data_IF_133098363225
#
_entry.id   IF_133098363225
#
_cell.length_a   1.000
_cell.length_b   1.000
_cell.length_c   1.000
_cell.angle_alpha   90.00
_cell.angle_beta   90.00
_cell.angle_gamma   90.00
#
_symmetry.space_group_name_H-M   'P 1'
#
loop_
_entity.id
_entity.type
_entity.pdbx_description
1 polymer ?
#
# COMPACT_ATOMS: atom_id res chain seq x y z
N UNK A 1 20.26 -0.67 2.73
CA UNK A 1 19.54 0.66 1.87
C UNK A 1 18.12 0.83 2.41
N UNK A 2 17.25 -0.14 2.65
CA UNK A 2 15.97 0.62 2.64
C UNK A 2 15.29 1.12 3.72
N UNK A 3 16.20 0.79 4.67
CA UNK A 3 15.79 1.60 6.62
C UNK A 3 16.81 2.78 6.03
N UNK A 4 17.92 2.87 5.44
CA UNK A 4 18.52 4.34 4.66
C UNK A 4 17.51 5.11 4.65
N UNK A 5 16.70 4.90 3.65
CA UNK A 5 15.62 5.66 3.16
C UNK A 5 14.84 6.04 3.52
N UNK A 6 13.94 5.31 4.92
CA UNK A 6 13.24 5.09 5.43
C UNK A 6 13.50 6.68 6.40
N UNK A 7 15.02 6.11 7.37
CA UNK A 7 15.34 7.17 7.93
C UNK A 7 15.87 8.47 7.22
N UNK A 8 16.17 8.50 5.96
CA UNK A 8 16.03 9.67 6.17
C UNK A 8 14.70 10.63 5.73
N UNK A 9 13.67 9.79 5.12
CA UNK A 9 12.77 10.25 5.22
C UNK A 9 11.90 10.92 6.47
N UNK A 10 12.08 9.96 7.49
CA UNK A 10 11.59 10.14 9.07
C UNK A 10 12.61 11.47 9.20
N UNK A 11 14.15 11.85 8.97
CA UNK A 11 14.80 12.87 9.41
C UNK A 11 14.65 13.91 8.72
N UNK A 12 14.17 14.30 7.39
CA UNK A 12 13.74 15.11 7.05
C UNK A 12 12.55 15.75 7.22
N UNK A 13 11.48 14.70 7.80
CA UNK A 13 9.89 14.83 8.47
C UNK A 13 10.24 15.52 9.24
N UNK A 14 11.12 15.45 10.96
CA UNK A 14 11.57 15.94 12.11
C UNK A 14 12.58 17.41 12.06
N UNK A 15 13.08 17.23 10.63
CA UNK A 15 13.76 18.76 10.41
C UNK A 15 12.95 19.73 10.14
N UNK A 16 11.56 19.35 9.63
CA UNK A 16 10.71 20.49 9.00
C UNK A 16 9.71 20.71 10.24
N UNK A 17 9.99 19.98 11.28
CA UNK A 17 9.17 20.10 12.49
C UNK A 17 10.05 20.81 13.80
N UNK A 18 11.16 21.21 13.95
CA UNK A 18 12.14 21.62 14.63
C UNK A 18 12.41 20.33 15.60
N UNK A 19 12.26 19.18 14.75
CA UNK A 19 12.81 17.71 15.92
C UNK A 19 11.66 16.96 16.81
N UNK A 20 10.01 18.15 16.89
CA UNK A 20 9.31 17.31 17.40
C UNK A 20 8.64 16.38 16.41
N UNK A 21 8.47 14.91 17.39
CA UNK A 21 7.92 13.49 16.64
C UNK A 21 6.31 13.88 15.98
N UNK A 22 5.78 14.65 16.34
CA UNK A 22 4.48 15.28 16.06
C UNK A 22 4.73 15.62 13.93
N UNK A 23 5.69 15.98 14.07
CA UNK A 23 5.72 16.11 12.50
C UNK A 23 5.97 14.80 11.69
N UNK A 24 6.14 13.48 12.24
CA UNK A 24 5.90 12.17 11.57
C UNK A 24 4.51 12.26 11.59
N UNK A 25 3.35 12.47 12.03
CA UNK A 25 2.05 12.15 12.23
C UNK A 25 1.41 13.19 10.82
N UNK A 26 1.97 14.42 10.47
CA UNK A 26 1.44 15.16 9.37
C UNK A 26 -0.10 15.72 10.27
N UNK A 27 -0.10 16.73 11.63
CA UNK A 27 -1.55 17.11 11.90
C UNK A 27 -1.62 18.29 10.87
N UNK A 28 -2.96 18.92 10.88
CA UNK A 28 -3.35 20.18 9.99
C UNK A 28 -3.50 21.33 10.90
N UNK A 29 -3.48 22.25 10.10
CA UNK A 29 -3.53 23.89 10.65
C UNK A 29 -4.94 23.89 10.87
N UNK A 30 -5.72 23.46 9.85
CA UNK A 30 -7.52 23.80 9.70
C UNK A 30 -8.41 22.79 10.28
N UNK A 31 -7.99 22.13 11.07
CA UNK A 31 -8.71 20.89 11.51
C UNK A 31 -8.36 20.66 12.67
N UNK A 32 -8.84 21.86 13.64
CA UNK A 32 -8.57 22.00 14.97
C UNK A 32 -8.52 21.28 15.53
N UNK A 33 -10.12 20.15 15.87
CA UNK A 33 -10.51 19.89 16.58
C UNK A 33 -9.60 18.13 16.82
N UNK A 34 -9.10 17.90 15.64
CA UNK A 34 -8.12 16.89 15.72
C UNK A 34 -6.52 17.19 16.12
N UNK A 35 -6.45 18.36 16.35
CA UNK A 35 -4.88 18.81 16.39
C UNK A 35 -5.36 18.74 18.20
N UNK A 36 -6.02 19.89 18.50
CA UNK A 36 -6.58 19.58 19.96
C UNK A 36 -6.33 18.73 20.95
N UNK A 37 -7.66 17.59 19.76
CA UNK A 37 -7.72 16.41 20.81
C UNK A 37 -6.36 15.71 20.59
N UNK A 38 -5.45 15.53 19.87
CA UNK A 38 -3.55 15.26 19.72
C UNK A 38 -2.99 15.58 21.01
N UNK A 39 -3.02 17.38 20.69
CA UNK A 39 -2.68 17.97 22.27
C UNK A 39 -3.15 17.62 23.36
N UNK A 40 -4.38 17.52 23.75
CA UNK A 40 -4.72 16.98 25.26
C UNK A 40 -4.15 15.34 25.35
N UNK A 41 -4.56 14.46 24.14
CA UNK A 41 -3.98 13.29 24.36
C UNK A 41 -2.33 13.34 24.53
N UNK A 42 -1.39 13.90 24.38
CA UNK A 42 0.30 14.33 23.98
C UNK A 42 0.02 14.82 25.49
N UNK A 43 -0.21 15.83 26.27
CA UNK A 43 -0.19 16.79 27.26
C UNK A 43 0.52 17.77 26.92
N UNK A 44 0.83 18.46 25.51
CA UNK A 44 1.37 19.25 25.12
C UNK A 44 0.94 20.13 23.69
N UNK A 45 1.55 21.01 22.80
CA UNK A 45 1.42 21.24 21.72
C UNK A 45 1.76 20.76 20.67
N UNK A 46 1.04 20.62 19.77
CA UNK A 46 1.90 19.71 18.41
C UNK A 46 2.31 20.56 17.33
N UNK A 47 3.62 20.21 16.85
CA UNK A 47 3.91 20.76 15.20
C UNK A 47 2.70 20.49 14.05
N UNK A 48 2.40 21.47 13.55
CA UNK A 48 1.08 21.03 12.31
C UNK A 48 2.25 21.85 11.06
N UNK A 49 2.02 20.60 9.74
CA UNK A 49 3.14 20.99 8.73
C UNK A 49 2.28 20.75 7.02
N UNK A 50 1.49 21.18 7.40
CA UNK A 50 0.17 21.23 6.39
C UNK A 50 -1.44 21.92 6.28
N UNK A 51 -1.33 22.24 5.62
CA UNK A 51 -3.36 23.06 6.27
C UNK A 51 -4.62 21.88 6.50
N UNK A 52 -4.52 21.12 5.64
CA UNK A 52 -5.39 20.06 6.04
C UNK A 52 -5.04 18.73 7.03
N UNK A 53 -3.18 18.77 6.94
CA UNK A 53 -2.99 17.37 7.84
C UNK A 53 -3.42 16.49 6.48
N UNK A 54 -2.60 15.12 6.97
CA UNK A 54 -2.58 13.79 6.21
C UNK A 54 -3.15 12.61 6.89
N UNK A 55 -2.85 11.60 6.07
CA UNK A 55 -3.19 10.61 6.67
C UNK A 55 -3.02 9.75 7.96
N UNK A 56 -1.34 10.59 8.06
CA UNK A 56 -1.34 10.32 9.92
C UNK A 56 -1.96 10.37 10.78
N UNK A 57 -2.73 11.65 10.74
CA UNK A 57 -3.65 12.17 12.06
C UNK A 57 -4.54 11.11 12.33
N UNK A 58 -5.27 10.48 11.16
CA UNK A 58 -6.38 9.46 11.76
C UNK A 58 -5.84 8.47 11.86
N UNK A 59 -4.69 7.63 11.62
CA UNK A 59 -4.27 6.69 12.01
C UNK A 59 -3.35 6.65 13.66
N UNK A 60 -3.25 7.97 13.95
CA UNK A 60 -2.76 8.64 15.08
C UNK A 60 -4.06 8.27 16.15
N UNK A 61 -5.38 8.74 15.60
CA UNK A 61 -6.78 8.86 16.06
C UNK A 61 -7.05 6.90 16.83
N UNK A 62 -6.65 6.62 15.73
CA UNK A 62 -6.94 4.98 15.55
C UNK A 62 -6.41 4.11 16.35
N UNK A 63 -5.13 4.59 16.43
CA UNK A 63 -4.05 4.26 17.17
C UNK A 63 -4.00 3.99 19.11
N UNK A 64 -4.89 5.40 19.14
CA UNK A 64 -5.52 5.68 20.87
C UNK A 64 -6.93 4.46 20.98
N UNK A 65 -7.24 4.38 20.22
CA UNK A 65 -8.27 3.26 20.42
C UNK A 65 -8.59 2.62 19.24
N UNK A 66 -7.47 1.24 18.77
CA UNK A 66 -7.49 0.32 17.16
C UNK A 66 -8.63 -0.53 17.72
N UNK A 67 -9.92 -0.79 18.53
CA UNK A 67 -10.91 -1.65 18.60
C UNK A 67 -12.06 -0.93 18.78
N UNK A 68 -11.91 0.44 19.14
CA UNK A 68 -13.08 1.62 19.06
C UNK A 68 -14.27 0.95 20.58
N UNK A 69 -13.35 0.73 21.46
CA UNK A 69 -13.78 0.49 22.74
C UNK A 69 -15.00 1.80 23.52
N UNK A 70 -14.20 2.78 22.63
CA UNK A 70 -14.86 4.32 23.35
C UNK A 70 -14.99 5.20 21.61
N UNK A 71 -15.76 4.92 20.97
CA UNK A 71 -16.12 5.67 19.33
C UNK A 71 -16.39 7.29 19.77
N UNK A 72 -17.29 7.55 21.11
CA UNK A 72 -17.42 9.11 21.17
C UNK A 72 -16.21 9.62 21.12
N UNK A 73 -15.10 9.35 21.62
CA UNK A 73 -14.04 10.20 21.32
C UNK A 73 -13.23 10.16 20.94
N UNK A 74 -12.98 8.86 20.33
CA UNK A 74 -12.23 8.85 19.52
C UNK A 74 -12.69 9.14 17.73
N UNK A 75 -13.60 7.80 17.55
CA UNK A 75 -14.18 7.69 16.17
C UNK A 75 -14.68 8.93 15.46
N UNK A 76 -15.53 9.83 16.64
CA UNK A 76 -16.19 11.12 15.72
C UNK A 76 -15.27 11.85 15.38
N UNK A 77 -13.83 12.00 15.53
CA UNK A 77 -13.46 12.80 14.95
C UNK A 77 -12.57 12.72 13.50
N UNK A 78 -12.91 11.26 13.23
CA UNK A 78 -12.86 10.85 11.55
C UNK A 78 -13.96 11.01 10.90
N UNK A 79 -13.44 11.63 9.55
CA UNK A 79 -14.39 12.32 8.43
C UNK A 79 -15.45 10.83 8.09
N UNK A 80 -14.77 9.95 7.87
CA UNK A 80 -15.64 8.80 7.07
C UNK A 80 -15.32 7.65 8.45
N UNK A 81 -15.63 7.41 9.52
CA UNK A 81 -15.45 6.78 10.32
C UNK A 81 -15.58 5.11 10.31
N UNK A 82 -16.31 4.76 9.74
CA UNK A 82 -16.66 3.67 9.23
C UNK A 82 -16.09 3.13 8.03
N UNK A 83 -15.57 3.74 7.03
CA UNK A 83 -14.40 3.68 5.92
C UNK A 83 -12.80 3.64 6.99
N UNK A 84 -12.65 4.84 7.42
CA UNK A 84 -11.17 4.68 7.59
C UNK A 84 -11.08 3.85 8.55
N UNK A 85 -12.07 3.52 9.55
CA UNK A 85 -11.48 2.14 10.63
C UNK A 85 -11.77 0.58 10.09
N UNK A 86 -11.98 0.79 8.83
CA UNK A 86 -11.66 -0.57 7.86
C UNK A 86 -9.82 -0.95 7.77
N UNK A 87 -9.50 0.12 8.02
CA UNK A 87 -7.69 -0.28 7.58
C UNK A 87 -7.09 -0.74 9.64
N UNK A 88 -7.81 -1.30 9.85
CA UNK A 88 -7.80 -1.83 11.06
C UNK A 88 -6.12 -2.36 12.05
N UNK A 89 -5.21 -3.05 10.19
CA UNK A 89 -4.10 -3.59 10.94
C UNK A 89 -2.93 -2.30 11.25
N UNK A 90 -2.80 -0.96 10.63
CA UNK A 90 -2.05 -0.72 10.46
C UNK A 90 -1.79 0.39 12.36
N UNK A 91 -2.95 0.95 12.45
CA UNK A 91 -3.26 1.51 14.34
C UNK A 91 -3.45 0.60 15.10
N UNK A 92 -3.74 -0.83 14.64
CA UNK A 92 -3.45 -1.92 16.09
C UNK A 92 -2.10 -2.11 16.27
N UNK A 93 -1.30 -2.10 15.39
CA UNK A 93 0.15 -2.71 15.60
C UNK A 93 1.16 -1.70 16.00
N UNK A 94 0.43 -0.04 15.44
CA UNK A 94 1.12 1.01 16.07
C UNK A 94 0.73 0.98 17.27
N UNK A 95 -0.65 1.10 17.64
CA UNK A 95 -1.13 1.44 18.87
C UNK A 95 -0.51 0.32 19.81
N UNK A 96 -0.28 -1.00 19.55
CA UNK A 96 -0.07 -2.33 20.69
C UNK A 96 -1.21 -2.67 20.77
N UNK A 97 -2.42 -2.28 20.27
CA UNK A 97 -3.60 -2.76 20.78
C UNK A 97 -4.49 -1.71 21.62
N UNK A 98 -3.89 -0.70 21.63
CA UNK A 98 -4.36 0.50 22.47
C UNK A 98 -3.94 0.80 23.95
N UNK A 99 -1.91 0.24 23.61
CA UNK A 99 -1.68 0.34 25.00
C UNK A 99 -0.10 0.86 25.25
N UNK A 100 -0.11 1.31 23.98
CA UNK A 100 0.66 2.76 23.43
C UNK A 100 1.08 4.12 23.99
N UNK A 101 0.90 4.91 24.94
CA UNK A 101 0.51 6.10 25.42
C UNK A 101 0.76 7.07 23.95
N UNK A 102 0.01 7.91 23.85
CA UNK A 102 -0.26 9.05 22.62
C UNK A 102 1.24 10.14 22.48
N UNK A 103 2.07 10.38 23.66
CA UNK A 103 3.17 10.56 23.31
C UNK A 103 4.33 9.75 22.37
N UNK A 104 4.33 8.68 22.73
CA UNK A 104 5.10 7.39 21.81
C UNK A 104 4.32 6.87 20.46
N UNK A 105 3.07 6.89 20.46
CA UNK A 105 2.18 6.76 18.96
C UNK A 105 3.39 7.22 17.54
N UNK A 106 3.70 8.31 17.72
CA UNK A 106 4.50 8.96 16.16
C UNK A 106 5.93 8.21 16.45
N UNK A 107 6.22 7.43 17.56
CA UNK A 107 7.15 6.40 16.95
C UNK A 107 7.18 5.26 16.62
N UNK A 108 5.93 4.58 17.08
CA UNK A 108 5.90 3.42 16.58
C UNK A 108 5.13 3.69 15.73
N UNK A 109 4.40 4.11 15.25
CA UNK A 109 3.82 4.40 13.47
C UNK A 109 5.21 4.36 12.53
N UNK A 110 6.45 5.58 13.18
CA UNK A 110 7.48 5.43 12.92
C UNK A 110 7.99 3.94 12.27
N UNK A 111 8.08 3.29 13.49
CA UNK A 111 8.94 1.93 13.60
C UNK A 111 8.02 0.52 12.37
N UNK A 112 7.02 0.90 12.77
CA UNK A 112 5.52 0.05 11.56
C UNK A 112 6.69 0.34 10.19
N UNK A 113 6.04 1.12 9.97
CA UNK A 113 6.56 1.87 8.65
C UNK A 113 8.10 1.84 8.16
N UNK A 114 8.98 1.76 9.37
CA UNK A 114 10.68 1.52 8.98
C UNK A 114 10.64 -0.82 8.69
N UNK A 115 9.82 -1.06 9.42
CA UNK A 115 9.34 -2.30 9.08
C UNK A 115 9.01 -2.75 7.85
N UNK A 116 7.76 -2.18 7.78
CA UNK A 116 6.90 -2.29 6.40
C UNK A 116 7.93 -1.99 5.57
N UNK A 117 8.59 -1.11 5.28
CA UNK A 117 9.35 -0.69 3.84
C UNK A 117 10.72 -1.44 3.83
N UNK A 118 11.38 -2.31 5.07
CA UNK A 118 12.37 -3.09 5.22
C UNK A 118 11.55 -4.71 4.44
N UNK A 119 10.33 -4.75 5.02
CA UNK A 119 9.56 -6.09 4.58
C UNK A 119 8.94 -6.24 3.20
N UNK A 120 9.38 -5.15 3.22
CA UNK A 120 8.71 -5.01 1.13
C UNK A 120 9.56 -4.77 0.29
N UNK A 121 10.84 -3.97 0.78
CA UNK A 121 12.11 -4.42 -0.14
C UNK A 121 12.67 -5.83 -0.39
N UNK A 122 12.48 -6.73 0.88
CA UNK A 122 13.21 -7.88 1.22
C UNK A 122 11.97 -8.74 0.39
N UNK A 123 10.81 -8.58 0.64
CA UNK A 123 9.65 -9.60 -0.16
C UNK A 123 10.01 -8.97 -1.69
N UNK A 124 10.39 -8.09 -2.68
CA UNK A 124 10.52 -7.56 -3.81
C UNK A 124 11.58 -8.06 -4.15
N UNK A 125 13.07 -8.03 -2.94
CA UNK A 125 14.33 -8.96 -3.49
C UNK A 125 14.21 -10.71 -3.70
N UNK A 126 13.35 -10.95 -2.65
CA UNK A 126 12.99 -12.18 -2.84
C UNK A 126 12.72 -12.81 -4.56
N UNK A 127 11.77 -11.99 -4.99
CA UNK A 127 10.93 -12.68 -5.77
C UNK A 127 11.60 -12.00 -6.94
N UNK A 128 13.01 -10.83 -6.99
CA UNK A 128 13.59 -11.26 -8.51
C UNK A 128 14.95 -12.00 -8.36
N UNK A 129 15.03 -12.54 -6.83
CA UNK A 129 16.13 -13.50 -7.04
C UNK A 129 15.73 -14.84 -6.87
N UNK A 130 14.14 -15.54 -7.35
CA UNK A 130 13.48 -16.71 -7.48
C UNK A 130 13.33 -16.70 -9.07
N UNK A 131 13.31 -15.55 -9.61
CA UNK A 131 13.66 -15.24 -11.11
C UNK A 131 14.57 -15.20 -11.73
N UNK A 132 15.51 -15.19 -11.08
CA UNK A 132 16.97 -15.67 -10.99
C UNK A 132 18.13 -13.98 -11.52
N UNK A 133 17.35 -12.80 -10.86
CA UNK A 133 17.19 -11.56 -11.37
C UNK A 133 18.43 -10.99 -10.17
N UNK A 134 18.92 -10.01 -9.93
CA UNK A 134 19.60 -9.55 -8.82
C UNK A 134 18.58 -8.95 -8.27
N UNK A 135 18.77 -9.06 -6.45
CA UNK A 135 17.88 -8.84 -5.40
C UNK A 135 17.80 -7.00 -5.07
N UNK A 136 19.07 -6.28 -5.93
CA UNK A 136 19.10 -5.32 -5.69
C UNK A 136 17.91 -4.52 -6.48
N UNK A 137 16.95 -5.13 -7.31
CA UNK A 137 15.71 -4.68 -7.97
C UNK A 137 14.62 -4.95 -6.97
N UNK A 138 14.93 -6.07 -5.53
CA UNK A 138 13.86 -5.10 -4.37
C UNK A 138 13.79 -3.72 -3.88
N UNK A 139 14.97 -3.02 -4.23
CA UNK A 139 14.56 -1.30 -4.27
C UNK A 139 13.86 -0.46 -4.95
N UNK A 140 12.95 -1.12 -6.11
CA UNK A 140 12.14 -0.85 -6.64
C UNK A 140 10.54 -0.30 -5.82
N UNK A 141 10.62 -1.58 -4.77
CA UNK A 141 10.01 -0.90 -3.42
C UNK A 141 10.01 0.44 -3.02
N UNK A 142 11.32 -0.31 -2.17
CA UNK A 142 11.57 1.46 -1.30
C UNK A 142 12.00 2.62 -2.08
N UNK A 143 12.61 2.78 -3.68
CA UNK A 143 12.22 3.88 -4.01
C UNK A 143 11.28 4.27 -5.05
N UNK A 144 10.16 3.56 -5.06
CA UNK A 144 8.80 4.10 -5.78
C UNK A 144 8.56 5.39 -4.99
N UNK A 145 7.98 6.03 -5.60
CA UNK A 145 8.02 7.39 -5.54
C UNK A 145 6.73 7.35 -4.31
N UNK A 146 5.78 6.54 -4.81
CA UNK A 146 4.11 6.46 -4.24
C UNK A 146 4.91 5.66 -2.35
N UNK A 147 5.34 5.11 -2.41
CA UNK A 147 6.04 4.38 -1.19
C UNK A 147 6.62 5.55 -0.51
N UNK A 148 8.00 6.44 -1.46
CA UNK A 148 8.32 7.57 -0.27
C UNK A 148 7.48 8.70 0.32
N UNK A 149 6.05 8.85 -0.57
CA UNK A 149 5.32 9.69 0.24
C UNK A 149 4.03 8.77 1.46
N UNK A 150 4.24 7.36 0.93
CA UNK A 150 3.23 6.91 2.27
C UNK A 150 3.77 6.90 3.20
N UNK A 151 5.57 6.80 3.31
CA UNK A 151 6.55 6.68 4.53
C UNK A 151 6.24 8.28 5.00
N UNK A 152 6.34 9.73 4.57
CA UNK A 152 6.40 10.75 4.78
C UNK A 152 5.07 11.10 5.77
N UNK A 153 3.86 10.32 5.13
CA UNK A 153 2.64 10.92 6.06
C UNK A 153 1.95 10.11 6.51
N UNK A 154 2.84 8.90 7.59
CA UNK A 154 2.53 7.95 7.68
C UNK A 154 1.73 6.83 7.72
N UNK A 155 1.54 6.61 6.30
CA UNK A 155 0.53 5.30 5.84
C UNK A 155 0.02 4.41 5.98
N UNK A 156 -0.74 3.95 6.00
CA UNK A 156 -0.94 2.47 5.94
C UNK A 156 -0.62 1.35 4.41
N UNK A 157 -0.68 2.27 3.70
CA UNK A 157 -0.05 1.98 2.05
C UNK A 157 1.26 0.98 2.07
N UNK A 158 2.23 1.20 2.88
CA UNK A 158 3.35 0.95 2.95
C UNK A 158 3.83 -0.74 3.60
N UNK A 159 2.63 -0.94 4.92
CA UNK A 159 2.55 -2.24 4.98
C UNK A 159 1.47 -2.71 4.55
N UNK A 160 0.59 -2.18 3.85
CA UNK A 160 -0.60 -3.10 2.90
C UNK A 160 0.15 -4.03 1.75
N UNK A 161 1.05 -2.85 0.75
CA UNK A 161 1.96 -3.51 -0.30
C UNK A 161 3.00 -4.29 -0.28
N UNK A 162 3.70 -4.33 1.76
CA UNK A 162 4.55 -5.29 1.51
C UNK A 162 4.04 -6.47 1.88
N UNK A 163 3.13 -6.60 2.88
CA UNK A 163 2.13 -7.65 2.60
C UNK A 163 1.67 -8.62 1.63
N UNK A 164 1.30 -8.13 0.93
CA UNK A 164 0.65 -8.32 -0.56
C UNK A 164 2.35 -8.93 -1.34
N UNK A 165 3.11 -7.97 -1.51
CA UNK A 165 4.52 -9.23 -1.89
C UNK A 165 4.81 -9.81 -1.18
N UNK A 166 4.81 -10.11 0.55
CA UNK A 166 4.73 -11.91 0.72
C UNK A 166 3.78 -12.74 0.30
N UNK A 167 2.93 -12.32 0.39
CA UNK A 167 1.20 -12.99 -0.27
C UNK A 167 2.14 -13.81 -1.70
N UNK A 168 2.46 -12.90 -2.67
CA UNK A 168 3.03 -13.53 -3.72
C UNK A 168 4.45 -14.39 -3.49
N UNK A 169 5.28 -13.93 -2.80
CA UNK A 169 6.35 -14.33 -2.17
C UNK A 169 6.01 -15.80 -1.76
N UNK A 170 5.42 -15.84 -0.89
CA UNK A 170 5.17 -17.43 -0.65
C UNK A 170 3.76 -18.02 -1.25
N UNK A 171 3.19 -17.71 -2.26
CA UNK A 171 2.21 -18.43 -3.41
C UNK A 171 3.44 -18.88 -4.19
N UNK A 172 4.31 -18.29 -4.72
CA UNK A 172 4.93 -18.60 -6.01
C UNK A 172 5.95 -19.63 -5.09
N UNK A 173 6.27 -19.70 -3.99
CA UNK A 173 7.00 -20.57 -3.05
C UNK A 173 5.72 -22.30 -2.65
N UNK A 174 4.79 -22.01 -3.35
CA UNK A 174 3.42 -23.01 -2.98
C UNK A 174 2.95 -23.09 -1.54
N UNK A 175 3.17 -22.17 -0.78
CA UNK A 175 3.02 -22.28 0.60
C UNK A 175 1.59 -21.65 0.99
N UNK A 176 0.58 -21.97 0.06
CA UNK A 176 -0.86 -21.49 0.23
C UNK A 176 -1.40 -20.69 1.77
N UNK A 177 -0.86 -21.44 2.50
CA UNK A 177 -1.83 -21.09 4.07
C UNK A 177 -0.62 -20.12 3.96
N UNK A 178 0.20 -19.72 3.97
CA UNK A 178 1.28 -18.33 4.40
C UNK A 178 1.06 -17.59 3.73
N UNK A 179 0.99 -17.91 2.57
CA UNK A 179 0.46 -16.59 1.41
C UNK A 179 -1.28 -16.34 1.81
N UNK A 180 -2.11 -17.05 2.01
CA UNK A 180 -3.18 -16.18 2.94
C UNK A 180 -3.36 -15.59 4.13
N UNK A 181 -2.85 -16.12 5.05
CA UNK A 181 -2.30 -15.10 5.91
C UNK A 181 -1.71 -13.78 5.56
N UNK A 182 -0.97 -13.33 5.04
CA UNK A 182 0.00 -12.16 4.07
C UNK A 182 -1.24 -11.50 3.72
N UNK A 183 -2.00 -12.24 2.56
CA UNK A 183 -3.11 -11.62 2.08
C UNK A 183 -4.06 -10.74 3.08
N UNK A 184 -4.64 -11.63 4.16
CA UNK A 184 -4.92 -11.22 5.24
C UNK A 184 -4.79 -10.39 5.73
N UNK A 185 -3.37 -10.00 6.42
CA UNK A 185 -2.42 -8.84 6.55
C UNK A 185 -2.54 -7.42 6.07
N UNK A 186 -2.90 -8.18 4.31
CA UNK A 186 -2.75 -7.02 3.05
C UNK A 186 -3.76 -5.99 3.20
N UNK A 187 -5.23 -7.02 3.16
CA UNK A 187 -6.85 -6.45 3.04
C UNK A 187 -7.16 -5.59 4.83
N UNK A 188 -6.83 -6.23 5.80
CA UNK A 188 -6.80 -5.27 6.79
C UNK A 188 -6.06 -4.83 7.04
N UNK A 189 -4.69 -4.07 6.56
CA UNK A 189 -4.07 -2.87 6.73
C UNK A 189 -4.54 -1.62 5.65
N UNK A 190 -5.20 -2.60 4.02
CA UNK A 190 -5.68 -1.40 3.26
C UNK A 190 -6.35 -2.01 2.16
N UNK A 191 -8.13 -2.01 2.64
CA UNK A 191 -8.97 -2.42 1.90
C UNK A 191 -8.97 -2.58 0.24
N UNK A 192 -8.10 -1.48 -0.23
CA UNK A 192 -7.72 -1.39 -1.76
C UNK A 192 -6.78 -2.69 -2.12
N UNK A 193 -6.14 -3.05 -1.35
CA UNK A 193 -5.90 -4.24 -1.63
C UNK A 193 -6.25 -5.68 -2.07
N UNK A 194 -7.99 -5.83 -2.06
CA UNK A 194 -8.79 -6.86 -2.86
C UNK A 194 -7.95 -6.62 -4.31
N UNK A 195 -8.27 -5.33 -4.76
CA UNK A 195 -7.73 -5.32 -6.14
C UNK A 195 -6.63 -6.21 -6.52
N UNK A 196 -5.59 -6.23 -5.98
CA UNK A 196 -4.26 -6.63 -5.51
C UNK A 196 -4.01 -8.40 -5.84
N UNK A 197 -5.07 -9.06 -4.74
CA UNK A 197 -5.45 -10.02 -4.30
C UNK A 197 -6.21 -10.80 -5.55
N UNK A 198 -7.06 -9.93 -6.10
CA UNK A 198 -8.03 -10.17 -7.16
C UNK A 198 -7.18 -10.87 -8.50
N UNK A 199 -6.50 -9.80 -8.88
CA UNK A 199 -5.35 -10.09 -9.74
C UNK A 199 -4.50 -11.26 -9.81
N UNK A 200 -4.37 -11.61 -8.28
CA UNK A 200 -3.36 -12.65 -8.06
C UNK A 200 -4.37 -14.01 -8.28
N UNK A 201 -5.79 -13.96 -7.76
CA UNK A 201 -6.86 -14.98 -7.75
C UNK A 201 -6.73 -15.59 -9.18
N UNK A 202 -7.19 -14.35 -10.04
CA UNK A 202 -7.79 -14.65 -11.18
C UNK A 202 -6.35 -15.29 -11.85
N UNK A 203 -5.26 -14.69 -11.87
CA UNK A 203 -3.95 -15.49 -12.53
C UNK A 203 -3.71 -16.99 -12.15
N UNK A 204 -3.72 -16.94 -10.90
CA UNK A 204 -3.83 -18.60 -10.45
C UNK A 204 -4.98 -19.19 -10.84
N UNK A 205 -6.03 -18.89 -10.94
CA UNK A 205 -7.15 -19.47 -11.55
C UNK A 205 -7.01 -20.33 -13.00
N UNK A 206 -6.84 -18.99 -13.83
CA UNK A 206 -6.12 -19.15 -15.32
C UNK A 206 -5.34 -20.01 -15.63
N UNK A 207 -4.09 -20.16 -14.63
CA UNK A 207 -2.96 -21.33 -14.95
C UNK A 207 -3.19 -22.64 -14.26
N UNK A 208 -4.11 -23.10 -13.03
CA UNK A 208 -4.59 -24.15 -12.64
C UNK A 208 -5.84 -24.68 -13.01
N UNK A 209 -6.88 -23.96 -13.73
CA UNK A 209 -8.15 -24.60 -13.44
C UNK A 209 -9.05 -24.37 -12.50
N UNK A 210 -8.48 -23.86 -11.54
CA UNK A 210 -8.91 -24.35 -10.02
C UNK A 210 -8.74 -23.17 -9.24
N UNK A 211 -10.46 -23.01 -8.64
CA UNK A 211 -10.41 -21.69 -7.69
C UNK A 211 -9.68 -21.98 -6.58
N UNK A 212 -8.88 -20.87 -6.33
CA UNK A 212 -8.35 -21.32 -5.26
C UNK A 212 -9.04 -20.10 -3.33
N UNK A 213 -10.15 -21.02 -3.72
CA UNK A 213 -11.09 -20.90 -2.43
C UNK A 213 -10.55 -19.90 -0.87
N UNK A 214 -9.52 -20.64 -0.50
CA UNK A 214 -8.55 -20.19 0.47
C UNK A 214 -8.32 -18.99 0.40
N UNK A 215 -7.23 -18.50 -0.60
CA UNK A 215 -6.75 -16.91 -1.10
C UNK A 215 -7.70 -15.88 -0.94
N UNK A 216 -8.92 -16.54 -1.85
CA UNK A 216 -10.35 -15.43 -1.54
C UNK A 216 -11.30 -15.47 -0.37
N UNK A 217 -11.63 -16.23 0.17
CA UNK A 217 -12.77 -16.66 0.80
C UNK A 217 -12.17 -15.80 2.48
N UNK A 218 -10.99 -16.37 2.97
CA UNK A 218 -10.21 -16.41 4.15
C UNK A 218 -9.78 -14.64 4.38
N UNK A 219 -9.41 -13.80 3.93
CA UNK A 219 -9.05 -12.55 3.59
C UNK A 219 -10.45 -11.52 3.40
N UNK A 220 -11.30 -12.14 2.45
CA UNK A 220 -12.76 -11.51 2.14
C UNK A 220 -13.75 -11.98 3.44
N UNK A 221 -13.55 -13.05 4.29
CA UNK A 221 -14.04 -13.40 5.60
C UNK A 221 -13.35 -12.51 6.32
N UNK A 222 -12.54 -12.02 6.65
CA UNK A 222 -11.47 -11.71 8.21
C UNK A 222 -12.11 -9.81 7.86
N UNK A 223 -11.84 -9.55 6.67
CA UNK A 223 -12.27 -8.30 6.32
C UNK A 223 -13.83 -8.03 6.43
N UNK A 224 -14.60 -8.78 5.95
CA UNK A 224 -16.16 -8.43 6.06
C UNK A 224 -16.62 -8.61 7.76
N UNK A 225 -15.68 -9.65 8.66
CA UNK A 225 -15.96 -9.64 9.66
C UNK A 225 -15.80 -8.57 10.85
N UNK A 226 -14.57 -7.78 10.04
CA UNK A 226 -14.69 -6.53 10.56
C UNK A 226 -15.07 -5.48 10.13
N UNK A 227 -15.52 -4.89 9.28
CA UNK A 227 -16.56 -4.52 8.32
C UNK A 227 -17.98 -4.58 9.17
N UNK A 228 -18.19 -5.63 9.63
CA UNK A 228 -19.63 -5.83 10.47
C UNK A 228 -19.23 -5.31 11.84
N UNK A 229 -18.31 -5.84 12.27
CA UNK A 229 -18.02 -4.99 13.84
C UNK A 229 -18.04 -3.81 13.52
N UNK A 230 -17.56 -2.94 12.57
CA UNK A 230 -17.63 -1.93 12.46
C UNK A 230 -18.69 -1.17 12.73
N UNK A 231 -19.65 -1.53 11.50
CA UNK A 231 -21.29 -1.85 11.58
C UNK A 231 -21.87 -1.32 12.72
N UNK A 232 -21.81 -2.77 13.39
CA UNK A 232 -22.39 -2.96 15.28
C UNK A 232 -21.63 -1.62 16.23
N UNK A 233 -20.72 -1.40 15.77
CA UNK A 233 -20.17 -0.52 16.71
C UNK A 233 -20.21 0.97 16.51
N UNK A 234 -20.18 1.32 15.09
CA UNK A 234 -20.47 2.82 14.85
C UNK A 234 -21.20 3.39 13.91
N UNK A 235 -22.60 2.55 14.48
CA UNK A 235 -24.04 2.78 13.85
C UNK A 235 -24.27 4.13 13.88
N UNK A 236 -24.14 4.67 14.96
CA UNK A 236 -24.36 6.15 15.77
C UNK A 236 -23.51 7.16 14.83
N UNK A 237 -22.84 7.31 13.92
CA UNK A 237 -21.95 8.00 14.11
C UNK A 237 -21.84 8.29 11.67
N UNK A 238 -23.33 7.92 11.36
CA UNK A 238 -23.13 7.59 10.09
C UNK A 238 -23.74 9.02 8.98
N UNK A 239 -23.66 9.89 9.83
CA UNK A 239 -23.96 11.11 9.07
C UNK A 239 -23.15 12.60 8.43
N UNK A 240 -21.97 11.61 7.93
CA UNK A 240 -20.88 12.36 7.64
C UNK A 240 -20.68 12.00 5.65
N UNK A 241 -20.79 13.55 5.31
CA UNK A 241 -21.01 13.24 3.89
C UNK A 241 -19.64 12.81 2.99
N UNK A 242 -20.15 11.51 2.55
CA UNK A 242 -18.82 10.84 1.65
C UNK A 242 -18.51 11.42 0.09
N UNK A 243 -17.77 11.62 0.55
CA UNK A 243 -16.49 12.14 -0.62
C UNK A 243 -16.48 11.42 -1.50
N UNK A 244 -17.36 11.93 -3.36
CA UNK A 244 -17.40 10.73 -4.49
C UNK A 244 -15.24 10.88 -5.13
N UNK A 245 -14.66 9.89 -4.69
CA UNK A 245 -13.36 9.25 -4.95
C UNK A 245 -13.19 9.24 -6.20
N UNK A 246 -14.63 8.13 -6.63
CA UNK A 246 -14.83 7.84 -7.83
C UNK A 246 -15.59 8.22 -8.83
N UNK A 247 -15.27 8.87 -10.05
CA UNK A 247 -15.86 9.19 -11.21
C UNK A 247 -16.30 8.35 -12.38
N UNK A 248 -16.76 9.33 -13.56
CA UNK A 248 -16.74 8.82 -15.08
C UNK A 248 -15.14 8.37 -14.85
N UNK A 249 -15.52 7.27 -15.89
CA UNK A 249 -13.70 6.74 -16.33
C UNK A 249 -13.38 7.92 -17.44
N UNK A 250 -11.51 8.41 -16.74
CA UNK A 250 -10.94 9.08 -17.20
C UNK A 250 -10.89 10.40 -17.38
N UNK A 251 -12.41 10.69 -16.61
CA UNK A 251 -12.85 12.18 -16.48
C UNK A 251 -11.86 13.11 -15.26
N UNK A 252 -11.55 12.40 -14.55
CA UNK A 252 -10.68 13.00 -13.58
C UNK A 252 -9.15 13.35 -13.99
N UNK A 253 -8.70 12.53 -14.76
CA UNK A 253 -7.68 12.64 -15.55
C UNK A 253 -7.72 14.03 -16.60
N UNK A 254 -8.90 13.77 -16.97
CA UNK A 254 -9.31 15.24 -17.92
C UNK A 254 -9.69 16.32 -17.55
N UNK A 255 -9.67 16.53 -16.21
CA UNK A 255 -10.04 17.91 -15.52
C UNK A 255 -9.04 18.26 -14.60
N UNK A 256 -7.82 17.35 -14.85
CA UNK A 256 -6.67 17.58 -14.30
C UNK A 256 -5.47 17.85 -14.60
N UNK A 257 -5.70 17.67 -15.98
CA UNK A 257 -4.35 18.11 -17.05
C UNK A 257 -4.07 19.67 -16.81
N UNK A 258 -5.63 20.42 -16.87
CA UNK A 258 -5.38 22.18 -16.82
C UNK A 258 -4.66 22.45 -15.56
N UNK A 259 -4.50 22.15 -14.20
CA UNK A 259 -3.88 22.24 -13.55
C UNK A 259 -2.75 22.04 -13.60
N UNK A 260 -2.17 21.01 -14.47
CA UNK A 260 -0.51 20.43 -14.83
C UNK A 260 0.04 21.63 -15.44
N UNK A 261 -0.56 22.26 -16.24
CA UNK A 261 -0.05 22.76 -17.30
C UNK A 261 0.67 24.52 -16.71
N UNK A 262 0.01 24.25 -15.30
CA UNK A 262 0.06 25.81 -14.41
C UNK A 262 1.76 24.85 -13.55
N UNK A 263 1.68 23.74 -13.57
CA UNK A 263 3.17 23.62 -12.49
C UNK A 263 3.66 22.62 -13.25
N UNK A 264 5.16 22.65 -13.66
CA UNK A 264 5.90 22.02 -14.38
C UNK A 264 6.42 20.73 -14.11
N UNK A 265 6.51 20.33 -12.48
CA UNK A 265 6.77 19.54 -12.38
C UNK A 265 5.99 18.26 -12.15
N UNK A 266 4.10 18.73 -11.92
CA UNK A 266 3.46 17.95 -11.66
C UNK A 266 3.08 17.33 -12.89
N UNK A 267 3.29 18.56 -14.08
CA UNK A 267 3.21 18.11 -15.61
C UNK A 267 4.16 16.49 -16.10
N UNK A 268 5.47 17.14 -15.53
CA UNK A 268 6.60 15.95 -15.85
C UNK A 268 6.69 14.55 -15.23
N UNK A 269 6.36 14.56 -13.77
CA UNK A 269 5.50 13.27 -13.38
C UNK A 269 4.62 12.52 -13.48
N UNK A 270 3.46 13.54 -14.15
CA UNK A 270 2.39 13.00 -14.02
C UNK A 270 2.57 12.11 -16.16
N UNK A 271 3.32 13.21 -16.65
CA UNK A 271 3.50 12.66 -18.18
C UNK A 271 4.32 11.03 -18.05
N UNK A 272 5.05 10.52 -16.83
CA UNK A 272 5.70 9.94 -17.01
C UNK A 272 4.88 8.56 -16.27
N UNK A 273 3.70 9.15 -15.60
CA UNK A 273 2.72 8.44 -14.80
C UNK A 273 2.11 7.68 -15.66
N UNK A 274 1.62 8.38 -16.59
CA UNK A 274 0.16 7.55 -17.53
C UNK A 274 0.99 7.44 -18.77
N UNK A 275 2.53 7.75 -19.41
CA UNK A 275 3.56 6.99 -20.14
C UNK A 275 3.68 5.45 -19.29
N UNK A 276 3.85 5.26 -18.59
CA UNK A 276 4.18 3.87 -17.48
C UNK A 276 3.16 2.94 -17.54
N UNK A 277 1.40 3.56 -17.32
CA UNK A 277 0.44 2.63 -17.34
C UNK A 277 0.23 1.71 -19.03
N UNK A 278 0.50 2.14 -19.93
CA UNK A 278 0.22 1.25 -21.32
C UNK A 278 1.58 0.37 -21.44
N UNK A 279 2.42 0.99 -20.90
CA UNK A 279 4.02 0.02 -20.75
C UNK A 279 3.94 -1.13 -19.98
N UNK A 280 3.34 -1.55 -18.60
CA UNK A 280 2.85 -1.39 -17.88
C UNK A 280 2.12 -2.98 -18.42
N UNK A 281 0.60 -2.26 -18.52
CA UNK A 281 -0.10 -3.23 -18.78
C UNK A 281 0.57 -4.26 -20.12
N UNK A 282 0.84 -3.46 -21.18
CA UNK A 282 1.81 -4.67 -22.04
C UNK A 282 2.44 -5.77 -21.38
N UNK A 283 3.05 -5.47 -20.51
CA UNK A 283 4.26 -6.08 -20.03
C UNK A 283 3.72 -7.22 -18.86
N UNK A 284 2.49 -6.82 -18.27
CA UNK A 284 1.74 -7.70 -17.03
C UNK A 284 0.98 -8.92 -18.38
N UNK A 285 0.38 -8.66 -19.39
CA UNK A 285 -0.07 -9.17 -19.95
C UNK A 285 0.84 -10.38 -20.79
N UNK A 286 2.16 -9.92 -21.44
CA UNK A 286 2.76 -10.25 -22.11
C UNK A 286 3.57 -11.56 -21.10
N UNK A 287 4.23 -11.05 -19.82
CA UNK A 287 4.89 -11.99 -18.53
C UNK A 287 3.67 -11.93 -17.57
N UNK A 288 2.92 -13.36 -17.37
CA UNK A 288 1.56 -12.95 -16.46
C UNK A 288 2.00 -13.48 -15.24
N UNK A 289 2.73 -12.74 -14.52
CA UNK A 289 2.96 -12.81 -13.10
C UNK A 289 2.37 -12.67 -12.09
N UNK A 290 2.24 -13.14 -10.97
CA UNK A 290 1.57 -12.97 -9.84
C UNK A 290 1.43 -11.41 -9.59
N UNK A 291 2.86 -11.24 -9.05
CA UNK A 291 3.06 -9.33 -8.99
C UNK A 291 2.21 -8.57 -10.07
N UNK A 292 2.55 -8.75 -11.50
CA UNK A 292 1.98 -7.92 -12.35
C UNK A 292 0.65 -8.25 -12.57
N UNK A 293 -0.27 -9.09 -12.43
CA UNK A 293 -1.41 -9.53 -12.74
C UNK A 293 -2.14 -8.77 -10.93
N UNK A 294 -1.64 -8.89 -10.53
CA UNK A 294 -1.95 -8.34 -8.86
C UNK A 294 -2.10 -6.55 -9.22
N UNK A 295 -1.25 -6.31 -9.49
CA UNK A 295 -1.01 -4.60 -10.02
C UNK A 295 -1.93 -4.15 -11.18
N UNK A 296 -2.65 -5.33 -12.21
CA UNK A 296 -3.75 -4.77 -12.90
C UNK A 296 -4.65 -4.28 -12.05
N UNK A 297 -5.00 -4.53 -11.07
CA UNK A 297 -6.26 -4.27 -10.15
C UNK A 297 -6.19 -2.20 -10.41
N UNK A 298 -4.52 -2.26 -10.05
CA UNK A 298 -4.68 -0.45 -9.77
C UNK A 298 -4.79 0.40 -10.83
N UNK A 299 -4.63 -0.44 -11.96
CA UNK A 299 -4.73 0.27 -13.53
C UNK A 299 -5.99 0.66 -13.68
N UNK A 300 -6.99 -0.67 -13.51
CA UNK A 300 -8.24 -0.39 -13.41
C UNK A 300 -8.96 0.37 -12.45
N UNK A 301 -8.07 0.74 -11.26
CA UNK A 301 -8.79 1.97 -10.29
C UNK A 301 -8.27 2.99 -10.57
N UNK A 302 -7.22 3.68 -11.39
CA UNK A 302 -6.66 4.79 -11.82
C UNK A 302 -7.37 5.23 -12.70
N UNK A 303 -8.07 4.83 -13.64
CA UNK A 303 -8.81 5.04 -14.80
C UNK A 303 -10.66 5.25 -14.20
N UNK A 304 -10.50 5.14 -12.81
CA UNK A 304 -12.46 5.66 -12.01
C UNK A 304 -11.76 6.95 -10.97
N UNK A 305 -10.65 7.16 -10.74
CA UNK A 305 -10.44 7.82 -10.00
C UNK A 305 -11.13 9.39 -9.92
N UNK A 306 -11.35 10.31 -9.21
CA UNK A 306 -11.71 11.43 -9.46
C UNK A 306 -10.55 12.72 -9.92
N UNK A 307 -11.45 13.46 -9.87
CA UNK A 307 -10.04 14.82 -10.20
C UNK A 307 -9.20 15.52 -9.07
N UNK A 308 -9.66 14.95 -7.78
CA UNK A 308 -8.88 15.32 -6.43
C UNK A 308 -7.78 14.37 -6.50
N UNK A 309 -7.66 13.02 -6.63
CA UNK A 309 -6.45 12.19 -6.93
C UNK A 309 -5.65 12.60 -8.21
N UNK A 310 -6.09 13.08 -8.87
CA UNK A 310 -5.24 13.10 -10.25
C UNK A 310 -4.49 15.11 -9.90
N UNK A 311 -5.22 15.84 -8.78
CA UNK A 311 -4.85 16.54 -9.02
C UNK A 311 -3.16 16.83 -8.32
N UNK A 312 -2.74 16.30 -7.69
CA UNK A 312 -1.52 16.63 -6.69
C UNK A 312 -0.75 15.11 -7.71
N UNK A 313 0.49 15.00 -8.07
CA UNK A 313 1.25 13.74 -8.94
C UNK A 313 1.80 12.85 -7.32
N UNK A 314 1.35 13.87 -5.94
CA UNK A 314 1.70 13.55 -4.58
C UNK A 314 0.56 12.00 -4.48
N UNK A 315 -0.68 12.58 -4.97
CA UNK A 315 -1.75 11.55 -4.77
C UNK A 315 -1.84 10.14 -5.69
N UNK A 316 -1.83 10.79 -6.72
CA UNK A 316 -1.87 9.28 -7.66
C UNK A 316 -0.65 8.25 -7.64
N UNK A 317 0.58 8.92 -7.39
CA UNK A 317 1.97 8.04 -7.46
C UNK A 317 1.64 7.22 -5.80
N UNK A 318 1.12 7.61 -4.94
CA UNK A 318 0.55 6.70 -4.00
C UNK A 318 -0.29 5.22 -4.25
N UNK A 319 -1.39 6.16 -4.66
CA UNK A 319 -2.64 5.07 -5.38
C UNK A 319 -2.16 4.83 -6.38
N UNK A 320 -1.62 4.61 -7.18
CA UNK A 320 -0.49 3.63 -8.24
C UNK A 320 0.51 3.34 -8.18
N UNK A 321 0.66 2.82 -6.88
CA UNK A 321 2.53 2.60 -6.12
C UNK A 321 2.60 0.67 -6.57
N UNK A 322 1.65 0.14 -6.50
CA UNK A 322 1.93 -1.10 -7.11
C UNK A 322 1.98 -1.54 -8.51
N UNK A 323 1.61 -0.93 -9.35
CA UNK A 323 1.80 -0.59 -10.60
C UNK A 323 3.57 -0.27 -10.98
N UNK A 324 3.91 0.80 -10.18
CA UNK A 324 5.49 1.62 -10.58
C UNK A 324 6.32 0.38 -10.05
N UNK A 325 6.01 -0.43 -8.82
CA UNK A 325 6.98 -1.62 -8.72
C UNK A 325 7.22 -2.93 -9.16
N UNK A 326 5.54 -2.61 -9.97
CA UNK A 326 5.53 -4.44 -10.69
C UNK A 326 6.17 -3.75 -11.99
N UNK A 327 6.24 -2.74 -12.27
CA UNK A 327 6.58 -2.27 -14.04
C UNK A 327 8.12 -2.47 -13.77
N UNK A 328 9.07 -1.96 -12.78
CA UNK A 328 10.23 -1.85 -12.60
C UNK A 328 10.46 -3.34 -12.67
N UNK A 329 10.25 -3.72 -11.72
CA UNK A 329 10.20 -5.79 -11.78
C UNK A 329 10.26 -6.33 -12.70
N UNK A 330 9.31 -6.22 -13.31
CA UNK A 330 8.48 -6.83 -14.83
C UNK A 330 9.59 -6.68 -16.18
N UNK A 331 10.58 -5.06 -16.16
CA UNK A 331 11.18 -4.82 -16.89
C UNK A 331 12.55 -5.26 -16.61
N UNK A 332 12.85 -5.27 -15.47
CA UNK A 332 14.33 -5.82 -15.44
C UNK A 332 14.70 -7.40 -14.56
N UNK A 333 13.67 -7.34 -14.12
CA UNK A 333 13.98 -9.06 -13.37
C UNK A 333 12.88 -9.91 -14.82
N UNK A 334 14.14 -10.54 -15.57
CA UNK A 334 14.08 -11.37 -16.99
C UNK A 334 13.77 -13.09 -16.35
N UNK A 335 12.90 -12.85 -17.02
CA UNK A 335 12.23 -14.85 -16.38
C UNK A 335 13.31 -15.49 -17.34
N UNK A 336 14.53 -15.57 -17.03
CA UNK A 336 15.73 -16.98 -17.42
C UNK A 336 15.05 -18.35 -16.46
N UNK A 337 13.63 -18.44 -17.06
CA UNK A 337 13.30 -19.86 -16.58
C UNK A 337 14.41 -20.36 -17.71
N UNK A 338 15.13 -21.39 -17.24
CA UNK A 338 15.68 -22.87 -17.92
C UNK A 338 14.03 -22.65 -18.59
N UNK A 339 14.52 -23.47 -20.24
CA UNK A 339 13.19 -24.28 -20.92
C UNK A 339 13.45 -25.41 -19.63
N UNK A 340 12.18 -25.81 -19.30
CA UNK A 340 12.24 -27.49 -18.95
C UNK A 340 12.64 -28.26 -20.04
N UNK A 341 14.10 -29.00 -20.10
CA UNK A 341 14.54 -29.43 -20.79
C UNK A 341 13.36 -30.51 -21.05
N UNK A 342 12.92 -31.05 -22.55
CA UNK A 342 12.03 -31.54 -23.00
C UNK A 342 12.06 -33.10 -22.40
N UNK A 343 11.01 -33.40 -21.81
CA UNK A 343 10.78 -34.65 -21.09
C UNK A 343 11.20 -35.66 -22.37
N UNK A 344 11.00 -35.94 -23.20
CA UNK A 344 11.58 -36.92 -24.25
C UNK A 344 13.43 -36.37 -25.06
N UNK A 345 14.15 -36.03 -24.21
CA UNK A 345 15.50 -36.17 -25.27
C UNK A 345 15.59 -37.63 -25.05
N UNK A 346 16.16 -38.41 -26.07
CA UNK A 346 16.64 -39.69 -26.23
C UNK A 346 17.97 -39.30 -25.44
N UNK A 347 17.97 -40.27 -24.41
CA UNK A 347 19.43 -40.99 -23.66
C UNK A 347 20.40 -40.85 -24.50
N UNK A 348 21.50 -39.52 -24.28
CA UNK A 348 22.96 -39.58 -25.38
C UNK A 348 23.58 -41.18 -25.34
N UNK A 349 23.21 -41.78 -26.29
CA UNK A 349 24.02 -42.85 -26.21
C UNK A 349 25.80 -42.34 -26.49
N UNK A 350 26.43 -42.71 -25.71
CA UNK A 350 28.31 -42.69 -25.43
C UNK A 350 28.42 -43.62 -26.62
N UNK A 351 28.62 -43.36 -27.82
CA UNK A 351 29.03 -44.18 -28.99
C UNK A 351 30.63 -43.76 -28.61
N UNK A 352 31.95 -44.35 -28.47
CA UNK A 352 33.01 -45.08 -27.94
C UNK A 352 33.74 -44.02 -28.97
N UNK A 353 35.14 -43.99 -28.64
CA UNK A 353 36.09 -43.47 -29.37
C UNK A 353 37.25 -43.95 -28.37
N UNK A 354 38.09 -45.42 -28.76
CA UNK A 354 39.27 -46.03 -29.13
C UNK A 354 40.03 -45.57 -27.57
#
# INVERSE_FOLDING_TARGET
MALLVGMIVAAVSLARGDGDPAALVKFGEQRVERTEHAEAEMGREVVTLSDLGHDGQFFFIQALDPLHLDPGTHAALLDRPIYRSQRMLYPLVAGGGGVVPATWLPWTMLAVNLAAVSLGTLAAARIAERAGASPWWGLAFTLNIGMVFELDISGAGVLAFAAALWGVAMLEEERLRAATAWFVVAVLAREVMFLFLGGVILLRWWRTGRIPWLLGAVPTAAAGAWALYLRMRLSGHTDVDQVEEFGVPLRGLWLAFQNWLDRPLDLAVMAAVVAIIPLFVIRALRRPTYLGWGALGFVLMAALLSRQVWWRFFDITRAIAPVLTAYVMLTFVDGRTDDPAPVNAPPRTSVGAA
#
